data_IF_799040976928
#
_entry.id   IF_799040976928
#
_cell.length_a   1.000
_cell.length_b   1.000
_cell.length_c   1.000
_cell.angle_alpha   90.00
_cell.angle_beta   90.00
_cell.angle_gamma   90.00
#
_symmetry.space_group_name_H-M   'P 1'
#
loop_
_entity.id
_entity.type
_entity.pdbx_description
1 polymer ?
#
# COMPACT_ATOMS: atom_id res chain seq x y z
N UNK A 1 1.68 -20.41 25.67
CA UNK A 1 0.74 -19.53 25.07
C UNK A 1 1.26 -18.14 24.32
N UNK A 2 1.96 -17.48 25.00
CA UNK A 2 2.44 -15.77 24.76
C UNK A 2 3.48 -16.14 22.96
N UNK A 3 4.69 -16.78 23.89
CA UNK A 3 5.53 -17.04 22.04
C UNK A 3 4.91 -17.08 20.98
N UNK A 4 3.96 -18.35 20.90
CA UNK A 4 3.68 -18.45 19.18
C UNK A 4 2.72 -17.29 18.93
N UNK A 5 1.81 -16.59 19.42
CA UNK A 5 1.28 -15.03 18.78
C UNK A 5 1.88 -13.85 18.92
N UNK A 6 3.06 -14.06 19.47
CA UNK A 6 4.35 -12.79 18.82
C UNK A 6 5.15 -13.32 17.44
N UNK A 7 5.40 -14.52 17.66
CA UNK A 7 6.13 -15.36 15.86
C UNK A 7 4.66 -14.76 15.09
N UNK A 8 4.02 -15.51 15.19
CA UNK A 8 2.94 -15.20 14.05
C UNK A 8 2.87 -13.63 13.39
N UNK A 9 2.79 -12.75 14.39
CA UNK A 9 3.01 -11.25 14.35
C UNK A 9 3.97 -10.62 13.54
N UNK A 10 5.30 -11.15 14.40
CA UNK A 10 6.61 -11.14 13.46
C UNK A 10 6.60 -11.41 11.90
N UNK A 11 6.13 -12.74 11.98
CA UNK A 11 6.13 -13.27 9.91
C UNK A 11 4.79 -12.25 9.56
N UNK A 12 3.99 -12.16 10.23
CA UNK A 12 3.06 -11.08 9.18
C UNK A 12 4.03 -9.79 8.36
N UNK A 13 4.26 -9.02 9.79
CA UNK A 13 5.18 -8.31 9.80
C UNK A 13 6.13 -8.17 8.52
N UNK A 14 6.94 -9.13 8.70
CA UNK A 14 8.21 -9.68 7.90
C UNK A 14 7.54 -9.70 5.83
N UNK A 15 6.89 -10.32 6.52
CA UNK A 15 5.95 -10.78 5.14
C UNK A 15 5.54 -9.66 4.32
N UNK A 16 4.98 -8.52 5.13
CA UNK A 16 4.21 -7.13 4.60
C UNK A 16 5.59 -6.58 4.13
N UNK A 17 6.30 -6.13 5.05
CA UNK A 17 7.34 -5.31 4.63
C UNK A 17 8.46 -5.74 3.39
N UNK A 18 8.43 -7.36 3.45
CA UNK A 18 9.14 -7.77 2.12
C UNK A 18 8.28 -7.40 0.80
N UNK A 19 6.75 -7.97 1.20
CA UNK A 19 5.87 -7.44 -0.74
C UNK A 19 6.17 -5.76 -0.76
N UNK A 20 6.35 -5.11 0.09
CA UNK A 20 5.95 -3.77 0.12
C UNK A 20 7.18 -3.64 -0.79
N UNK A 21 8.08 -3.83 0.11
CA UNK A 21 10.02 -3.78 -0.20
C UNK A 21 10.29 -4.14 -1.54
N UNK A 22 9.63 -5.20 -2.27
CA UNK A 22 9.34 -5.46 -3.67
C UNK A 22 8.80 -4.71 -4.88
N UNK A 23 7.54 -4.42 -4.09
CA UNK A 23 6.81 -3.98 -4.68
C UNK A 23 7.21 -2.41 -5.39
N UNK A 24 7.86 -1.65 -4.71
CA UNK A 24 7.69 -0.03 -4.96
C UNK A 24 8.92 0.11 -5.80
N UNK A 25 10.33 -0.79 -5.78
CA UNK A 25 11.43 -0.74 -7.17
C UNK A 25 10.67 -1.54 -8.27
N UNK A 26 9.71 -2.88 -8.14
CA UNK A 26 9.53 -3.19 -9.47
C UNK A 26 8.09 -1.73 -9.70
N UNK A 27 7.52 -0.91 -9.19
CA UNK A 27 6.92 -0.16 -9.84
C UNK A 27 7.65 0.86 -9.93
N UNK A 28 8.33 1.00 -9.81
CA UNK A 28 9.63 2.30 -10.32
C UNK A 28 10.33 2.02 -11.86
N UNK A 29 10.23 0.51 -12.02
CA UNK A 29 11.04 -0.10 -12.83
C UNK A 29 10.01 -0.27 -14.02
N UNK A 30 8.37 -0.72 -13.88
CA UNK A 30 7.77 -1.02 -14.80
C UNK A 30 7.56 0.34 -15.15
N UNK A 31 6.89 1.88 -14.58
CA UNK A 31 6.82 2.97 -14.83
C UNK A 31 7.78 3.56 -15.87
N UNK A 32 9.51 3.62 -15.68
CA UNK A 32 10.17 3.80 -16.41
C UNK A 32 10.31 3.47 -17.50
N UNK A 33 9.79 1.80 -17.43
CA UNK A 33 9.71 1.65 -19.20
C UNK A 33 8.36 1.66 -20.15
N UNK A 34 7.32 1.85 -19.05
CA UNK A 34 6.14 2.28 -19.83
C UNK A 34 5.91 3.90 -20.39
N UNK A 35 6.61 4.88 -19.49
CA UNK A 35 6.34 6.49 -19.90
C UNK A 35 7.67 6.54 -20.13
N UNK A 36 8.27 6.23 -21.44
CA UNK A 36 9.16 6.52 -21.90
C UNK A 36 10.02 8.07 -22.54
N UNK A 37 10.75 8.62 -21.80
CA UNK A 37 10.89 10.29 -21.31
C UNK A 37 10.62 11.05 -20.17
N UNK A 38 9.36 9.94 -19.51
CA UNK A 38 9.48 10.52 -18.15
C UNK A 38 10.10 11.38 -17.18
N UNK A 39 11.70 11.29 -17.29
CA UNK A 39 12.46 11.65 -16.98
C UNK A 39 12.26 12.00 -15.28
N UNK A 40 12.87 13.25 -14.46
CA UNK A 40 12.65 13.91 -13.50
C UNK A 40 11.45 13.81 -13.08
N UNK A 41 10.33 14.23 -13.83
CA UNK A 41 9.30 14.64 -13.39
C UNK A 41 8.30 13.49 -13.37
N UNK A 42 8.38 11.80 -13.89
CA UNK A 42 7.85 10.86 -13.54
C UNK A 42 8.25 10.56 -11.97
N UNK A 43 9.27 10.63 -11.65
CA UNK A 43 9.75 10.35 -9.98
C UNK A 43 9.64 11.31 -9.33
N UNK A 44 9.17 12.54 -9.67
CA UNK A 44 8.76 13.64 -8.50
C UNK A 44 7.54 13.27 -8.82
N UNK A 45 6.04 12.88 -9.26
CA UNK A 45 5.37 12.71 -8.68
C UNK A 45 4.74 11.36 -8.27
N UNK A 46 6.01 10.49 -8.19
CA UNK A 46 5.99 8.82 -7.33
C UNK A 46 6.55 9.57 -6.28
N UNK A 47 7.03 9.91 -6.08
CA UNK A 47 7.48 10.89 -4.33
C UNK A 47 6.45 11.05 -4.16
N UNK A 48 6.01 12.54 -4.20
CA UNK A 48 4.72 12.42 -4.22
C UNK A 48 3.96 11.97 -3.60
N UNK A 49 3.44 10.72 -4.27
CA UNK A 49 2.56 9.80 -4.52
C UNK A 49 2.93 8.78 -3.21
N UNK A 50 3.97 8.99 -3.01
CA UNK A 50 4.54 8.30 -1.60
C UNK A 50 4.41 8.76 -0.42
N UNK A 51 4.71 10.22 -0.37
CA UNK A 51 4.32 11.46 0.83
C UNK A 51 2.94 11.02 0.80
N UNK A 52 2.01 10.99 -0.14
CA UNK A 52 0.13 11.12 0.22
C UNK A 52 -0.31 10.12 0.72
N UNK A 53 0.47 8.92 0.78
CA UNK A 53 0.60 7.35 0.73
C UNK A 53 0.82 7.85 2.50
N UNK A 54 1.77 8.04 3.01
CA UNK A 54 2.70 7.77 3.87
C UNK A 54 1.90 9.14 5.02
N UNK A 55 0.64 10.03 4.34
CA UNK A 55 0.17 11.17 5.60
C UNK A 55 -1.45 10.09 5.57
N UNK A 56 -2.00 10.29 4.20
CA UNK A 56 -2.97 10.18 4.01
C UNK A 56 -3.81 8.48 4.68
N UNK A 57 -2.79 7.65 4.89
CA UNK A 57 -2.98 6.36 5.42
C UNK A 57 -3.53 6.43 6.96
N UNK A 58 -2.57 6.53 7.87
CA UNK A 58 -2.55 6.76 9.41
C UNK A 58 -3.42 8.00 9.21
N UNK A 59 -3.72 8.92 8.38
CA UNK A 59 -5.03 9.84 8.89
C UNK A 59 -6.39 9.83 8.53
N UNK A 60 -6.77 8.22 7.90
CA UNK A 60 -7.38 7.83 7.30
C UNK A 60 -8.26 6.74 8.35
N UNK A 61 -7.20 6.17 8.63
CA UNK A 61 -7.38 5.41 9.73
C UNK A 61 -7.46 5.94 11.32
N UNK A 62 -6.55 6.97 11.60
CA UNK A 62 -7.42 8.01 12.33
C UNK A 62 -8.58 7.99 12.49
N UNK A 63 -9.26 8.95 11.15
CA UNK A 63 -10.65 9.27 11.37
C UNK A 63 -11.40 8.10 11.38
N UNK A 64 -11.26 7.17 10.93
CA UNK A 64 -12.04 6.12 10.92
C UNK A 64 -12.26 5.22 12.86
N UNK A 65 -10.52 5.35 13.39
CA UNK A 65 -10.97 5.13 14.77
C UNK A 65 -11.26 6.51 15.35
N UNK A 66 -11.46 7.22 15.17
CA UNK A 66 -11.59 8.40 15.68
C UNK A 66 -13.34 8.41 15.74
N UNK A 67 -14.16 8.60 14.37
CA UNK A 67 -15.50 8.18 14.28
C UNK A 67 -16.43 6.91 14.85
N UNK A 68 -15.01 6.06 15.05
CA UNK A 68 -16.01 4.85 15.63
C UNK A 68 -15.37 4.77 17.48
N UNK A 69 -15.63 5.96 17.82
CA UNK A 69 -15.31 5.94 19.64
C UNK A 69 -14.00 5.61 20.01
N UNK A 70 -13.09 6.03 19.55
CA UNK A 70 -11.35 5.44 19.69
C UNK A 70 -11.45 4.20 19.81
N UNK A 71 -11.70 3.28 18.93
CA UNK A 71 -11.63 1.61 18.75
C UNK A 71 -10.27 1.81 17.57
N UNK A 72 -9.06 1.45 17.66
CA UNK A 72 -8.02 1.31 17.11
C UNK A 72 -8.24 0.18 16.28
N UNK A 73 -8.78 -0.60 16.86
CA UNK A 73 -8.84 -2.27 15.70
C UNK A 73 -10.11 -1.78 14.48
N UNK A 74 -10.90 -1.40 14.85
CA UNK A 74 -11.64 -0.63 13.62
C UNK A 74 -10.93 0.38 12.60
N UNK A 75 -10.08 1.05 13.25
CA UNK A 75 -9.23 1.80 12.33
C UNK A 75 -7.95 0.53 11.58
N UNK A 76 -7.48 -0.26 12.03
CA UNK A 76 -6.70 -0.84 11.49
C UNK A 76 -7.39 -1.95 10.50
N UNK A 77 -8.85 -2.07 10.78
CA UNK A 77 -9.21 -2.98 9.85
C UNK A 77 -9.65 -2.04 8.40
N UNK A 78 -9.61 -0.54 8.84
CA UNK A 78 -9.59 -0.06 7.61
C UNK A 78 -8.88 0.34 6.13
N UNK A 79 -7.61 -0.30 7.15
CA UNK A 79 -6.06 -0.12 6.38
C UNK A 79 -6.36 -1.42 5.15
N UNK A 80 -7.25 -2.56 5.39
CA UNK A 80 -7.36 -3.23 4.29
C UNK A 80 -7.63 -3.00 2.82
N UNK A 81 -8.69 -2.16 3.08
CA UNK A 81 -9.23 -1.18 2.09
C UNK A 81 -8.22 -0.89 1.36
N UNK A 82 -6.74 -0.39 1.51
CA UNK A 82 -5.79 -0.51 0.56
C UNK A 82 -5.20 -1.22 -0.52
N UNK A 83 -5.23 -2.44 0.45
CA UNK A 83 -4.64 -3.93 -0.67
C UNK A 83 -5.86 -4.28 -1.47
N UNK A 84 -6.46 -4.03 -1.02
CA UNK A 84 -8.54 -4.62 -1.74
C UNK A 84 -8.04 -3.80 -2.88
N UNK A 85 -7.85 -2.19 -2.75
CA UNK A 85 -8.29 -1.50 -3.95
C UNK A 85 -7.23 -1.18 -4.63
N UNK A 86 -5.73 -1.70 -4.35
CA UNK A 86 -4.85 -2.15 -4.94
C UNK A 86 -5.13 -3.72 -6.04
N UNK A 87 -5.45 -4.30 -5.37
CA UNK A 87 -5.56 -5.60 -6.22
C UNK A 87 -6.77 -5.36 -7.42
N UNK A 88 -7.43 -4.93 -6.94
CA UNK A 88 -9.00 -4.34 -7.84
C UNK A 88 -8.41 -3.48 -9.36
N UNK A 89 -7.60 -2.46 -8.94
CA UNK A 89 -6.88 -1.64 -9.76
C UNK A 89 -5.74 -2.50 -10.47
N UNK A 90 -4.87 -3.52 -10.24
CA UNK A 90 -4.36 -4.11 -10.99
C UNK A 90 -5.17 -5.51 -12.09
N UNK A 91 -6.05 -5.93 -11.65
CA UNK A 91 -7.16 -6.82 -12.33
C UNK A 91 -7.62 -5.86 -13.48
N UNK A 92 -8.03 -4.48 -12.99
CA UNK A 92 -8.51 -3.82 -14.17
C UNK A 92 -7.58 -3.64 -15.29
N UNK A 93 -6.61 -3.08 -14.77
CA UNK A 93 -5.44 -3.23 -15.69
C UNK A 93 -4.60 -4.27 -16.62
N UNK A 94 -5.17 -5.16 -16.17
CA UNK A 94 -4.75 -6.46 -16.85
C UNK A 94 -5.66 -6.96 -17.53
N UNK A 95 -6.67 -6.69 -17.23
CA UNK A 95 -8.32 -6.74 -18.03
C UNK A 95 -8.33 -6.12 -19.42
N UNK A 96 -7.23 -5.03 -19.51
CA UNK A 96 -7.67 -3.89 -20.16
C UNK A 96 -6.32 -4.25 -21.61
N UNK A 97 -4.87 -4.85 -20.82
CA UNK A 97 -4.45 -5.22 -21.63
C UNK A 97 -4.24 -6.55 -22.95
N UNK A 98 -5.62 -7.28 -22.24
CA UNK A 98 -5.99 -8.60 -23.06
C UNK A 98 -7.31 -8.12 -24.27
N UNK A 99 -7.87 -7.23 -24.00
CA UNK A 99 -8.84 -6.80 -25.25
C UNK A 99 -7.85 -5.96 -26.02
#
# INVERSE_FOLDING_TARGET
MKIFWVVMLMMTCAVCGFSVGIMWPGTFSIASASIRGGGTAMFALLALAGDLGCSGGPTLAGFVSSSVGNNLRMGILAAIVFPVLLLMGIQICKKSQEN
#
